data_IF_080242562340
#
_entry.id   IF_080242562340
#
_cell.length_a   1.000
_cell.length_b   1.000
_cell.length_c   1.000
_cell.angle_alpha   90.00
_cell.angle_beta   90.00
_cell.angle_gamma   90.00
#
_symmetry.space_group_name_H-M   'P 1'
#
loop_
_entity.id
_entity.type
_entity.pdbx_description
1 polymer ?
#
# COMPACT_ATOMS: atom_id res chain seq x y z
N UNK A 1 -11.61 -4.72 -23.05
CA UNK A 1 -10.19 -5.81 -22.71
C UNK A 1 -10.77 -6.09 -21.11
N UNK A 2 -10.15 -6.90 -20.74
CA UNK A 2 -10.42 -7.57 -18.92
C UNK A 2 -9.04 -6.97 -18.52
N UNK A 3 -9.16 -6.34 -17.29
CA UNK A 3 -8.13 -5.51 -16.84
C UNK A 3 -7.15 -6.80 -15.69
N UNK A 4 -8.34 -7.74 -15.02
CA UNK A 4 -8.11 -8.57 -14.13
C UNK A 4 -7.87 -9.76 -14.70
N UNK A 5 -6.44 -10.75 -14.75
CA UNK A 5 -6.26 -11.89 -15.09
C UNK A 5 -7.34 -13.02 -14.27
N UNK A 6 -7.44 -13.94 -15.13
CA UNK A 6 -8.08 -14.82 -14.55
C UNK A 6 -7.85 -15.71 -13.42
N UNK A 7 -6.53 -15.58 -12.96
CA UNK A 7 -5.57 -16.10 -11.71
C UNK A 7 -6.45 -14.95 -10.73
N UNK A 8 -6.32 -13.64 -10.88
CA UNK A 8 -6.51 -12.85 -9.47
C UNK A 8 -8.34 -13.25 -9.47
N UNK A 9 -9.26 -13.28 -10.76
CA UNK A 9 -10.97 -13.56 -10.04
C UNK A 9 -11.02 -14.88 -10.04
N UNK A 10 -10.28 -15.78 -9.99
CA UNK A 10 -10.44 -17.10 -9.00
C UNK A 10 -9.88 -16.79 -7.92
N UNK A 11 -9.16 -16.34 -7.36
CA UNK A 11 -8.76 -15.96 -6.05
C UNK A 11 -9.40 -15.35 -5.12
N UNK A 12 -10.14 -14.22 -5.81
CA UNK A 12 -11.66 -13.79 -5.35
C UNK A 12 -12.69 -14.82 -4.98
N UNK A 13 -12.94 -15.37 -5.96
CA UNK A 13 -14.44 -16.10 -5.88
C UNK A 13 -13.97 -17.66 -5.56
N UNK A 14 -12.89 -17.27 -4.65
CA UNK A 14 -12.24 -18.69 -3.35
C UNK A 14 -12.61 -18.36 -2.69
N UNK A 15 -12.72 -16.51 -2.07
CA UNK A 15 -13.23 -16.12 -0.83
C UNK A 15 -14.40 -15.98 -0.50
N UNK A 16 -15.52 -16.39 -1.61
CA UNK A 16 -17.01 -16.17 -1.31
C UNK A 16 -17.19 -17.20 -0.38
N UNK A 17 -16.63 -18.21 -0.19
CA UNK A 17 -17.02 -19.64 0.80
C UNK A 17 -16.95 -19.07 2.27
N UNK A 18 -15.37 -18.30 2.31
CA UNK A 18 -15.32 -17.32 3.80
C UNK A 18 -15.82 -16.16 4.42
N UNK A 19 -16.60 -15.62 3.61
CA UNK A 19 -17.07 -14.45 4.17
C UNK A 19 -18.72 -14.62 3.72
N UNK A 20 -19.33 -14.08 4.88
CA UNK A 20 -20.84 -14.15 4.85
C UNK A 20 -21.73 -13.79 3.78
N UNK A 21 -21.26 -13.27 2.96
CA UNK A 21 -21.52 -12.29 1.77
C UNK A 21 -20.71 -11.76 1.05
N UNK A 22 -21.35 -11.46 -0.58
CA UNK A 22 -20.30 -11.25 -1.55
C UNK A 22 -19.67 -9.96 -1.43
N UNK A 23 -20.45 -9.09 -1.07
CA UNK A 23 -20.19 -7.56 -0.38
C UNK A 23 -19.26 -7.40 0.38
N UNK A 24 -18.83 -8.37 1.29
CA UNK A 24 -17.57 -8.58 2.39
C UNK A 24 -16.23 -8.91 1.65
N UNK A 25 -16.16 -9.43 0.69
CA UNK A 25 -15.30 -9.39 -0.08
C UNK A 25 -14.03 -8.33 -1.06
N UNK A 26 -14.88 -7.39 -0.87
CA UNK A 26 -14.80 -6.26 -1.83
C UNK A 26 -13.39 -5.69 -1.12
N UNK A 27 -12.95 -6.09 -0.21
CA UNK A 27 -11.98 -5.52 0.69
C UNK A 27 -10.71 -5.96 0.24
N UNK A 28 -10.90 -7.52 0.46
CA UNK A 28 -9.54 -8.41 -0.14
C UNK A 28 -9.47 -8.37 -1.48
N UNK A 29 -10.98 -8.27 -2.40
CA UNK A 29 -10.49 -8.27 -4.02
C UNK A 29 -9.81 -6.94 -4.37
N UNK A 30 -10.13 -5.95 -3.63
CA UNK A 30 -9.20 -4.34 -3.75
C UNK A 30 -7.76 -4.77 -3.22
N UNK A 31 -7.47 -5.65 -2.32
CA UNK A 31 -6.09 -5.71 -1.86
C UNK A 31 -5.16 -7.02 -2.92
N UNK A 32 -5.89 -7.98 -3.20
CA UNK A 32 -5.28 -8.89 -4.55
C UNK A 32 -5.26 -8.36 -5.62
N UNK A 33 -5.73 -7.20 -6.28
CA UNK A 33 -5.61 -6.02 -6.98
C UNK A 33 -4.43 -5.31 -7.05
N UNK A 34 -4.67 -4.61 -6.27
CA UNK A 34 -3.15 -3.39 -6.22
C UNK A 34 -2.22 -4.42 -5.76
N UNK A 35 -2.23 -5.71 -4.97
CA UNK A 35 -0.85 -6.56 -5.00
C UNK A 35 -0.21 -6.61 -6.13
N UNK A 36 -1.38 -7.13 -7.38
CA UNK A 36 -0.58 -7.56 -8.98
C UNK A 36 -0.29 -6.40 -9.46
N UNK A 37 -1.51 -4.98 -9.56
CA UNK A 37 -1.12 -4.28 -10.04
C UNK A 37 -0.66 -2.90 -10.10
N UNK A 38 0.13 -3.24 -8.57
CA UNK A 38 0.17 -2.05 -7.94
C UNK A 38 -0.51 -0.92 -7.87
N UNK A 39 -2.08 -0.52 -8.43
CA UNK A 39 -3.00 0.28 -8.00
C UNK A 39 -4.21 -0.42 -8.15
N UNK A 40 -5.20 0.16 -8.47
CA UNK A 40 -6.89 -0.36 -8.48
C UNK A 40 -7.06 0.40 -9.79
N UNK A 41 -7.23 0.14 -11.24
CA UNK A 41 -7.88 1.02 -11.90
C UNK A 41 -9.29 0.68 -11.96
N UNK A 42 -9.76 2.19 -12.73
CA UNK A 42 -11.18 2.20 -13.16
C UNK A 42 -12.56 0.79 -13.42
N UNK A 43 -11.05 0.39 -14.79
CA UNK A 43 -11.57 -1.31 -15.48
C UNK A 43 -11.67 -2.17 -14.31
N UNK A 44 -10.59 -2.27 -13.00
CA UNK A 44 -10.82 -3.30 -11.81
C UNK A 44 -11.98 -3.25 -11.37
N UNK A 45 -12.53 -2.14 -10.91
CA UNK A 45 -13.52 -1.70 -10.10
C UNK A 45 -14.93 -2.06 -10.92
N UNK A 46 -15.10 -2.05 -12.15
CA UNK A 46 -16.26 -2.61 -12.82
C UNK A 46 -16.42 -3.78 -12.91
N UNK A 47 -14.86 -4.96 -13.00
CA UNK A 47 -15.09 -5.94 -13.30
C UNK A 47 -14.84 -6.67 -11.56
N UNK A 48 -14.51 -5.87 -10.54
CA UNK A 48 -15.07 -6.53 -9.13
C UNK A 48 -16.40 -6.15 -8.91
N UNK A 49 -16.79 -5.37 -9.01
CA UNK A 49 -18.53 -5.40 -9.06
C UNK A 49 -19.36 -6.16 -9.89
N UNK A 50 -18.83 -6.49 -11.31
CA UNK A 50 -19.15 -7.52 -11.57
C UNK A 50 -19.44 -8.85 -10.58
N UNK A 51 -18.30 -9.57 -10.28
CA UNK A 51 -17.72 -10.60 -9.45
C UNK A 51 -18.89 -10.77 -8.13
N UNK A 52 -18.86 -9.69 -7.51
CA UNK A 52 -19.72 -9.28 -6.19
C UNK A 52 -21.09 -9.09 -6.20
N UNK A 53 -21.59 -8.88 -7.58
CA UNK A 53 -22.76 -8.88 -8.00
C UNK A 53 -23.15 -7.65 -7.23
N UNK A 54 -22.50 -6.20 -6.93
CA UNK A 54 -22.59 -4.95 -6.61
C UNK A 54 -22.60 -4.29 -7.70
N UNK A 55 -22.94 -2.39 -7.45
CA UNK A 55 -22.50 -1.82 -8.75
C UNK A 55 -20.98 -1.36 -8.50
N UNK A 56 -20.53 -0.46 -9.18
CA UNK A 56 -19.14 -0.22 -9.62
C UNK A 56 -19.12 0.87 -8.45
N UNK A 57 -20.26 2.14 -7.90
CA UNK A 57 -20.01 2.86 -7.31
C UNK A 57 -19.37 2.36 -5.70
N UNK A 58 -20.12 0.99 -4.99
CA UNK A 58 -19.82 0.59 -4.33
C UNK A 58 -18.57 -0.20 -3.47
N UNK A 59 -18.31 -0.83 -4.38
CA UNK A 59 -16.57 -1.02 -5.01
C UNK A 59 -15.80 0.32 -4.40
N UNK A 60 -15.64 1.33 -5.53
CA UNK A 60 -15.59 2.45 -5.40
C UNK A 60 -15.38 3.32 -3.93
N UNK A 61 -16.48 3.69 -3.46
CA UNK A 61 -16.69 3.87 -1.99
C UNK A 61 -16.15 3.07 -1.49
N UNK A 62 -15.86 2.07 -0.95
CA UNK A 62 -15.13 1.22 -0.20
C UNK A 62 -13.46 1.19 -0.54
N UNK A 63 -12.82 1.35 -1.94
CA UNK A 63 -11.15 1.99 -2.17
C UNK A 63 -10.88 3.10 -1.34
N UNK A 64 -12.10 3.93 -1.62
CA UNK A 64 -11.64 5.84 -1.35
C UNK A 64 -11.83 6.12 -0.12
N UNK A 65 -12.43 4.83 0.54
CA UNK A 65 -12.43 5.15 2.24
C UNK A 65 -11.33 5.08 2.75
N UNK A 66 -10.25 3.79 1.93
CA UNK A 66 -8.97 3.48 2.40
C UNK A 66 -7.88 4.17 1.64
N UNK A 67 -7.09 5.05 2.77
CA UNK A 67 -6.05 5.69 2.31
C UNK A 67 -4.86 5.18 1.35
N UNK A 68 -5.16 3.88 1.83
CA UNK A 68 -3.69 2.87 1.41
C UNK A 68 -3.96 2.35 0.01
N UNK A 69 -5.19 2.64 -0.83
CA UNK A 69 -5.23 2.46 -2.17
C UNK A 69 -4.53 2.97 -2.90
N UNK A 70 -4.50 3.14 -3.93
CA UNK A 70 -4.05 3.60 -4.99
C UNK A 70 -5.27 3.62 -6.00
N UNK A 71 -5.15 4.77 -6.89
CA UNK A 71 -5.79 4.70 -8.45
C UNK A 71 -4.67 4.70 -9.57
N UNK A 72 -5.07 4.38 -10.91
CA UNK A 72 -4.22 4.19 -11.87
C UNK A 72 -3.16 5.60 -11.95
N UNK A 73 -3.42 6.72 -11.30
CA UNK A 73 -2.83 8.24 -11.56
C UNK A 73 -1.72 8.14 -10.65
N UNK A 74 -1.82 7.45 -9.78
CA UNK A 74 -0.63 7.00 -8.43
C UNK A 74 -0.29 6.03 -8.05
N UNK A 75 -0.05 4.97 -8.90
CA UNK A 75 0.64 3.62 -8.96
C UNK A 75 1.52 3.21 -7.61
N UNK A 76 1.48 2.70 -7.19
CA UNK A 76 2.55 1.93 -6.22
C UNK A 76 4.14 1.98 -6.65
N UNK A 77 4.87 2.35 -6.15
CA UNK A 77 5.97 1.60 -6.85
C UNK A 77 6.14 0.09 -6.68
N UNK A 78 7.74 -0.47 -6.64
CA UNK A 78 7.79 -2.07 -7.16
C UNK A 78 7.95 -2.30 -5.57
N UNK A 79 8.32 -1.40 -4.56
CA UNK A 79 8.24 -1.34 -3.07
C UNK A 79 7.47 -0.42 -2.27
N UNK A 80 6.98 -0.81 -1.08
CA UNK A 80 6.31 0.11 -0.63
C UNK A 80 6.57 0.06 0.90
N UNK A 81 7.03 1.57 1.26
CA UNK A 81 7.81 2.01 2.48
C UNK A 81 6.76 2.27 3.34
N UNK A 82 6.22 1.84 4.52
CA UNK A 82 5.68 3.16 5.97
C UNK A 82 6.56 3.84 6.59
N UNK A 83 6.82 4.83 6.59
CA UNK A 83 7.43 5.52 7.97
C UNK A 83 6.58 5.90 9.04
N UNK A 84 6.89 5.56 10.39
CA UNK A 84 5.74 5.16 11.03
C UNK A 84 6.17 7.09 12.13
N UNK A 85 4.79 7.87 12.07
CA UNK A 85 5.13 8.77 12.58
C UNK A 85 4.70 9.40 13.51
N UNK A 86 4.19 8.37 14.88
CA UNK A 86 3.66 8.24 16.06
C UNK A 86 4.41 8.26 17.08
N UNK A 87 3.76 9.49 17.89
CA UNK A 87 4.75 10.09 19.11
C UNK A 87 6.10 9.50 19.51
N UNK A 88 6.41 8.09 20.29
CA UNK A 88 7.75 7.61 20.35
C UNK A 88 8.94 7.68 18.97
N UNK A 89 8.43 7.68 17.80
CA UNK A 89 9.04 7.64 16.50
C UNK A 89 9.53 8.91 15.95
N UNK A 90 8.52 9.74 16.51
CA UNK A 90 8.53 11.73 16.57
C UNK A 90 9.91 11.91 17.25
N UNK A 91 9.59 11.36 18.61
CA UNK A 91 10.29 11.97 19.28
C UNK A 91 12.16 11.29 19.69
N UNK A 92 11.84 10.47 18.47
CA UNK A 92 12.94 9.82 18.55
C UNK A 92 13.96 9.89 16.97
N UNK A 93 13.40 11.34 16.09
CA UNK A 93 13.62 11.86 14.97
C UNK A 93 13.23 11.07 13.90
N UNK A 94 12.13 10.16 14.32
CA UNK A 94 11.30 9.99 12.79
C UNK A 94 10.54 10.73 11.89
N UNK A 95 10.54 12.22 12.17
CA UNK A 95 10.46 13.02 11.50
C UNK A 95 11.48 13.98 10.50
N UNK A 96 12.37 13.94 10.89
CA UNK A 96 13.59 14.47 10.31
C UNK A 96 13.99 13.30 9.43
N UNK A 97 14.17 12.03 9.75
CA UNK A 97 14.28 10.98 8.90
C UNK A 97 13.55 10.75 7.63
N UNK A 98 12.65 10.77 7.75
CA UNK A 98 11.05 10.95 6.83
C UNK A 98 11.67 12.36 5.62
N UNK A 99 11.89 13.25 6.17
CA UNK A 99 12.59 14.70 5.57
C UNK A 99 13.89 13.92 4.67
N UNK A 100 14.75 13.79 5.38
CA UNK A 100 16.17 13.25 4.86
C UNK A 100 15.63 12.41 3.43
N UNK A 101 14.87 11.28 3.78
CA UNK A 101 14.61 10.13 2.96
C UNK A 101 13.75 10.49 1.47
N UNK A 102 12.77 11.72 1.69
CA UNK A 102 12.02 12.58 0.88
C UNK A 102 13.59 13.65 0.00
N UNK A 103 13.92 13.89 0.45
CA UNK A 103 14.65 14.96 -0.11
C UNK A 103 15.77 14.52 -0.96
N UNK A 104 16.42 13.58 -0.16
CA UNK A 104 17.42 12.28 -1.02
C UNK A 104 16.76 11.70 -2.47
N UNK A 105 15.45 11.31 -2.49
CA UNK A 105 14.42 10.62 -3.10
C UNK A 105 13.99 11.97 -4.57
N UNK A 106 14.13 13.18 -3.60
CA UNK A 106 13.22 13.79 -4.45
C UNK A 106 11.95 13.77 -4.60
N UNK A 107 11.16 13.77 -3.37
CA UNK A 107 9.71 13.02 -3.54
C UNK A 107 9.10 13.40 -2.50
N UNK A 108 8.00 13.98 -2.40
CA UNK A 108 7.08 13.76 -1.14
C UNK A 108 6.36 12.56 -0.73
N UNK A 109 5.96 12.92 0.76
CA UNK A 109 5.25 11.73 1.12
C UNK A 109 4.42 10.88 0.56
N UNK A 110 3.90 10.48 -0.07
CA UNK A 110 2.97 9.14 -0.71
C UNK A 110 3.22 9.74 -2.53
N UNK A 111 4.30 10.10 -2.39
CA UNK A 111 5.31 9.96 -3.48
C UNK A 111 5.97 8.63 -3.90
N UNK A 112 6.54 8.66 -5.24
CA UNK A 112 6.81 7.44 -5.75
C UNK A 112 8.43 8.14 -6.18
N UNK A 113 9.52 7.67 -5.77
CA UNK A 113 10.54 7.51 -6.00
C UNK A 113 11.01 7.60 -7.42
N UNK A 114 12.08 8.39 -8.36
CA UNK A 114 12.59 8.38 -9.76
C UNK A 114 12.52 7.10 -10.14
N UNK A 115 11.92 6.29 -11.15
CA UNK A 115 11.75 4.78 -11.64
C UNK A 115 10.74 4.16 -10.90
N UNK A 116 9.61 4.52 -10.26
CA UNK A 116 9.06 3.89 -9.86
C UNK A 116 9.31 2.39 -8.51
N UNK A 117 10.98 2.71 -8.47
CA UNK A 117 11.07 1.61 -7.15
C UNK A 117 10.72 1.35 -5.89
N UNK A 118 10.09 2.78 -5.64
CA UNK A 118 9.56 2.69 -4.17
C UNK A 118 8.61 3.98 -3.97
N UNK A 119 7.65 3.60 -3.43
CA UNK A 119 7.17 4.16 -2.81
C UNK A 119 7.02 4.66 -0.87
N UNK A 120 7.24 6.02 -0.76
CA UNK A 120 7.44 6.35 0.58
C UNK A 120 6.15 6.60 1.39
N UNK A 121 5.28 6.21 2.13
CA UNK A 121 4.55 7.12 2.99
C UNK A 121 4.20 7.10 4.59
N UNK A 122 3.42 7.80 4.64
CA UNK A 122 3.34 7.65 6.16
C UNK A 122 2.36 6.71 7.03
N UNK A 123 2.96 6.03 7.93
CA UNK A 123 2.08 5.10 8.96
C UNK A 123 1.40 5.64 10.29
N UNK A 124 0.81 5.98 10.70
CA UNK A 124 0.20 6.46 12.37
C UNK A 124 0.77 5.18 13.14
N UNK A 125 1.05 4.47 14.13
CA UNK A 125 1.79 3.69 14.26
C UNK A 125 1.68 2.19 13.96
N UNK A 126 2.95 1.40 13.92
CA UNK A 126 3.00 0.25 13.52
C UNK A 126 2.97 -0.80 14.67
N UNK A 127 3.02 -0.46 16.19
CA UNK A 127 3.28 -0.92 17.06
C UNK A 127 4.41 -1.69 17.65
N UNK A 128 5.83 -1.09 17.14
CA UNK A 128 6.90 -1.17 17.05
C UNK A 128 7.80 -0.57 18.06
N UNK A 129 7.29 -0.20 19.14
CA UNK A 129 7.68 1.25 19.35
C UNK A 129 9.19 0.87 20.26
N UNK A 130 9.56 -0.09 20.53
CA UNK A 130 10.73 -0.64 20.87
C UNK A 130 12.08 -0.61 20.14
N UNK A 131 11.66 -0.38 18.35
CA UNK A 131 12.56 -0.52 17.49
C UNK A 131 12.46 1.45 16.98
N UNK A 132 12.06 2.11 17.78
CA UNK A 132 11.70 3.44 17.20
C UNK A 132 12.75 4.03 17.34
N UNK A 133 13.13 4.94 16.30
CA UNK A 133 12.04 4.98 14.47
C UNK A 133 11.77 3.76 14.23
N UNK A 134 11.07 3.37 13.30
CA UNK A 134 10.57 2.26 12.56
C UNK A 134 9.89 2.27 11.48
N UNK A 135 9.66 1.45 10.83
CA UNK A 135 9.08 1.40 9.31
C UNK A 135 9.25 0.15 8.50
N UNK A 136 7.61 -0.12 7.99
CA UNK A 136 7.08 -1.13 7.64
C UNK A 136 7.40 -0.96 5.90
N UNK A 137 8.11 -2.67 5.54
CA UNK A 137 8.50 -2.64 3.85
C UNK A 137 7.63 -3.56 3.46
N UNK A 138 6.57 -3.71 2.68
CA UNK A 138 5.26 -4.67 1.96
C UNK A 138 5.21 -4.66 4.20
N UNK A 139 5.11 -6.19 4.18
CA UNK A 139 4.50 -6.67 5.36
C UNK A 139 5.24 -6.73 6.44
N UNK A 140 6.99 -6.26 6.68
CA UNK A 140 7.89 -6.73 7.27
C UNK A 140 7.98 -5.18 8.49
N UNK A 141 8.50 -5.67 9.47
CA UNK A 141 9.08 -4.12 10.39
C UNK A 141 10.51 -3.93 10.63
N UNK A 142 10.72 -3.00 10.44
CA UNK A 142 12.42 -2.73 10.33
C UNK A 142 12.42 -1.48 11.21
N UNK A 143 13.65 -1.13 12.13
CA UNK A 143 14.14 -0.49 12.58
C UNK A 143 14.69 0.59 11.34
N UNK A 144 14.44 1.88 11.88
CA UNK A 144 14.28 3.10 10.86
C UNK A 144 15.56 3.71 11.15
N UNK A 145 16.96 2.77 11.46
CA UNK A 145 18.06 3.47 12.10
C UNK A 145 18.51 5.31 11.64
N UNK A 146 18.81 5.39 10.15
CA UNK A 146 19.02 6.28 9.06
C UNK A 146 18.48 6.50 8.03
N UNK A 147 18.99 7.32 7.44
CA UNK A 147 18.74 7.65 5.83
C UNK A 147 19.08 6.91 4.65
N UNK A 148 19.79 6.42 5.30
CA UNK A 148 21.16 5.19 4.39
C UNK A 148 20.45 3.76 4.17
N UNK A 149 20.18 3.47 5.57
CA UNK A 149 19.65 2.53 6.00
C UNK A 149 17.74 2.08 5.28
N UNK A 150 16.81 3.03 5.63
CA UNK A 150 16.18 2.74 5.25
C UNK A 150 16.03 2.82 3.27
N UNK A 151 16.93 3.25 2.68
CA UNK A 151 17.05 3.63 1.49
C UNK A 151 17.66 2.29 1.02
N UNK A 152 18.76 1.44 1.43
CA UNK A 152 19.54 0.66 1.62
C UNK A 152 18.43 -0.65 1.21
N UNK A 153 17.67 -0.93 2.17
CA UNK A 153 16.18 -1.83 2.49
C UNK A 153 15.32 -1.54 1.12
N UNK A 154 15.16 -0.55 1.07
CA UNK A 154 13.99 -0.17 0.26
C UNK A 154 14.29 -0.41 -0.74
N UNK A 155 15.77 -0.25 -1.55
CA UNK A 155 16.15 -1.03 -3.01
C UNK A 155 16.29 -2.25 -2.74
N UNK A 156 16.42 -3.09 -1.85
CA UNK A 156 16.76 -4.32 -1.56
C UNK A 156 17.86 -5.09 -1.41
N UNK A 157 18.91 -3.97 -0.92
CA UNK A 157 19.84 -4.18 -0.91
C UNK A 157 20.07 -4.57 1.07
N UNK A 158 19.78 -5.76 1.36
CA UNK A 158 19.85 -5.86 2.50
C UNK A 158 21.16 -7.07 3.06
#
# INVERSE_FOLDING_TARGET
MSVLSESIKQRIREHFDRYPSKQAVTLPALHMVQEELRCVPAGAIEEIAELLELSPAQVYDTMSFYGFFRDEDKPLGKRRVWICRSLPCMLRGGDELLAEVCDRLHITPGGNAKNDQVTIELAECLGACEMAPCMLIEDEVHPAIDADHVLQVAEGKS
#
